data_IF_626502893595
#
_entry.id   IF_626502893595
#
_cell.length_a   1.000
_cell.length_b   1.000
_cell.length_c   1.000
_cell.angle_alpha   90.00
_cell.angle_beta   90.00
_cell.angle_gamma   90.00
#
_symmetry.space_group_name_H-M   'P 1'
#
loop_
_entity.id
_entity.type
_entity.pdbx_description
1 polymer ?
#
# COMPACT_ATOMS: atom_id res chain seq x y z
N UNK A 1 31.46 -10.10 6.85
CA UNK A 1 30.23 -10.71 5.68
C UNK A 1 30.04 -12.03 5.10
N UNK A 2 30.14 -13.13 5.62
CA UNK A 2 29.96 -13.75 4.83
C UNK A 2 29.21 -13.92 3.40
N UNK A 3 29.73 -14.34 2.25
CA UNK A 3 29.06 -14.17 0.99
C UNK A 3 29.12 -15.94 0.04
N UNK A 4 28.73 -16.14 -0.47
CA UNK A 4 28.92 -17.62 -1.28
C UNK A 4 29.83 -16.80 -2.41
N UNK A 5 30.60 -17.84 -3.62
CA UNK A 5 31.22 -17.07 -4.41
C UNK A 5 30.66 -16.42 -5.48
N UNK A 6 29.17 -16.74 -5.63
CA UNK A 6 28.24 -15.99 -6.43
C UNK A 6 27.52 -14.37 -5.58
N UNK A 7 28.08 -14.12 -4.68
CA UNK A 7 27.88 -13.00 -4.04
C UNK A 7 26.75 -12.99 -2.89
N UNK A 8 26.05 -13.96 -2.77
CA UNK A 8 24.74 -14.50 -2.18
C UNK A 8 25.00 -14.04 -0.64
N UNK A 9 24.04 -14.01 0.47
CA UNK A 9 24.27 -14.43 1.45
C UNK A 9 24.30 -15.37 2.01
N UNK A 10 25.37 -16.13 2.77
CA UNK A 10 25.10 -17.19 3.32
C UNK A 10 23.57 -17.34 4.62
N UNK A 11 23.31 -18.89 4.28
CA UNK A 11 22.20 -19.20 5.20
C UNK A 11 22.68 -18.73 6.26
N UNK A 12 21.57 -17.52 7.11
CA UNK A 12 21.34 -17.10 8.61
C UNK A 12 22.11 -16.32 8.39
N UNK A 13 23.03 -15.61 7.68
CA UNK A 13 23.61 -14.06 7.33
C UNK A 13 22.49 -13.38 6.39
N UNK A 14 21.95 -12.08 7.07
CA UNK A 14 21.40 -10.96 6.41
C UNK A 14 22.68 -9.47 6.22
N UNK A 15 21.70 -8.89 5.28
CA UNK A 15 22.67 -7.37 4.88
C UNK A 15 22.10 -6.99 6.08
N UNK A 16 21.20 -7.46 6.64
CA UNK A 16 20.80 -6.47 8.07
C UNK A 16 21.42 -7.37 9.30
N UNK A 17 22.47 -7.01 9.38
CA UNK A 17 22.48 -7.89 11.22
C UNK A 17 21.71 -7.72 12.02
N UNK A 18 21.22 -6.43 12.36
CA UNK A 18 20.46 -5.87 13.54
C UNK A 18 18.95 -6.11 13.37
N UNK A 19 18.62 -6.68 12.04
CA UNK A 19 17.50 -6.68 11.74
C UNK A 19 16.56 -5.38 11.60
N UNK A 20 14.86 -5.25 12.42
CA UNK A 20 14.37 -4.16 11.91
C UNK A 20 14.26 -3.38 13.51
N UNK A 21 15.02 -2.49 14.15
CA UNK A 21 14.99 -2.04 15.34
C UNK A 21 13.67 -2.08 15.86
N UNK A 22 13.65 -2.61 17.40
CA UNK A 22 12.69 -3.26 18.12
C UNK A 22 11.59 -2.16 18.27
N UNK A 23 12.01 -1.12 18.74
CA UNK A 23 11.13 0.43 18.53
C UNK A 23 10.74 0.90 17.55
N UNK A 24 11.10 0.45 16.16
CA UNK A 24 9.87 0.39 15.08
C UNK A 24 9.24 -0.58 14.64
N UNK A 25 9.10 -1.70 15.04
CA UNK A 25 7.84 -2.97 15.54
C UNK A 25 7.06 -2.32 16.48
N UNK A 26 7.65 -1.78 17.42
CA UNK A 26 6.31 -1.27 18.22
C UNK A 26 5.35 -0.42 18.08
N UNK A 27 5.94 0.81 17.41
CA UNK A 27 5.75 1.85 16.12
C UNK A 27 4.67 1.31 15.45
N UNK A 28 5.33 0.23 14.62
CA UNK A 28 4.40 -0.27 13.59
C UNK A 28 2.91 -1.28 14.20
N UNK A 29 3.40 -1.76 14.89
CA UNK A 29 2.45 -2.56 15.94
C UNK A 29 1.09 -1.27 16.65
N UNK A 30 1.16 -0.33 17.14
CA UNK A 30 0.72 0.84 17.43
C UNK A 30 0.03 1.40 16.52
N UNK A 31 0.61 1.82 15.17
CA UNK A 31 0.20 1.98 13.95
C UNK A 31 -1.03 0.94 13.46
N UNK A 32 -1.15 0.40 13.41
CA UNK A 32 -1.83 -1.32 12.75
C UNK A 32 -3.18 -1.36 13.95
N UNK A 33 -2.94 -0.93 14.78
CA UNK A 33 -4.28 -0.75 16.30
C UNK A 33 -5.12 0.46 15.66
N UNK A 34 -5.13 1.48 15.06
CA UNK A 34 -5.79 2.31 14.34
C UNK A 34 -6.18 2.48 13.15
N UNK A 35 -5.95 1.06 12.56
CA UNK A 35 -6.32 1.14 11.00
C UNK A 35 -7.80 1.04 10.93
N UNK A 36 -8.72 0.74 11.86
CA UNK A 36 -10.09 0.92 11.83
C UNK A 36 -10.54 1.85 11.92
N UNK A 37 -10.41 2.79 12.64
CA UNK A 37 -10.56 4.17 12.97
C UNK A 37 -10.14 4.92 11.81
N UNK A 38 -9.15 5.43 11.21
CA UNK A 38 -8.21 5.71 10.29
C UNK A 38 -9.37 5.15 9.47
N UNK A 39 -9.56 3.97 8.52
CA UNK A 39 -11.06 3.96 8.36
C UNK A 39 -11.99 4.81 7.74
N UNK A 40 -12.63 4.42 9.55
CA UNK A 40 -13.76 5.24 9.72
C UNK A 40 -13.33 6.52 9.21
N UNK A 41 -12.46 7.73 9.50
CA UNK A 41 -11.96 8.65 9.25
C UNK A 41 -12.45 8.96 7.92
N UNK A 42 -11.41 8.20 6.98
CA UNK A 42 -11.39 8.25 5.74
C UNK A 42 -13.22 8.05 4.99
N UNK A 43 -14.52 7.22 5.53
CA UNK A 43 -15.09 7.13 5.30
C UNK A 43 -16.26 8.82 5.22
N UNK A 44 -16.02 8.97 6.73
CA UNK A 44 -16.27 10.51 7.13
C UNK A 44 -15.81 11.47 6.30
N UNK A 45 -14.15 11.74 5.78
CA UNK A 45 -13.91 12.77 4.84
C UNK A 45 -14.88 12.46 3.31
N UNK A 46 -14.98 11.55 3.06
CA UNK A 46 -15.32 10.58 1.55
C UNK A 46 -17.02 11.43 1.46
N UNK A 47 -17.85 11.30 2.74
CA UNK A 47 -19.17 11.64 2.98
C UNK A 47 -19.50 12.64 3.01
N UNK A 48 -18.50 13.74 3.94
CA UNK A 48 -19.05 14.86 4.12
C UNK A 48 -18.52 16.19 2.84
N UNK A 49 -19.85 16.55 2.62
CA UNK A 49 -20.16 17.51 1.35
C UNK A 49 -19.26 18.79 2.00
N UNK A 50 -18.81 19.00 3.08
CA UNK A 50 -18.35 20.75 3.48
C UNK A 50 -17.25 20.74 3.40
N UNK A 51 -16.32 19.59 2.93
CA UNK A 51 -14.86 18.98 2.50
C UNK A 51 -14.59 19.64 0.78
N UNK A 52 -13.68 20.28 1.35
CA UNK A 52 -13.03 20.32 -0.18
C UNK A 52 -13.36 18.47 -1.29
N UNK A 53 -13.88 18.78 -2.41
CA UNK A 53 -13.93 17.89 -3.42
C UNK A 53 -12.25 16.62 -3.73
N UNK A 54 -11.13 17.40 -3.44
CA UNK A 54 -10.34 17.07 -3.68
C UNK A 54 -10.01 15.96 -2.10
N UNK A 55 -10.34 16.62 -1.21
CA UNK A 55 -10.13 15.65 0.10
C UNK A 55 -11.35 14.60 -0.02
N UNK A 56 -12.32 14.42 -0.33
CA UNK A 56 -13.08 13.23 -0.48
C UNK A 56 -12.93 12.45 -1.80
N UNK A 57 -12.66 12.83 -2.73
CA UNK A 57 -11.88 12.19 -3.88
C UNK A 57 -10.66 11.21 -3.36
N UNK A 58 -10.02 11.92 -2.81
CA UNK A 58 -8.63 11.27 -2.28
C UNK A 58 -8.83 10.06 -0.63
N UNK A 59 -9.99 10.39 0.14
CA UNK A 59 -10.46 9.64 0.19
C UNK A 59 -11.23 8.60 -0.12
N UNK A 60 -12.04 8.62 -1.46
CA UNK A 60 -12.56 7.46 -1.45
C UNK A 60 -11.39 6.73 -2.94
N UNK A 61 -10.37 7.27 -2.96
CA UNK A 61 -9.25 6.31 -3.78
C UNK A 61 -8.59 5.72 -2.63
N UNK A 62 -8.34 6.16 -1.85
CA UNK A 62 -7.46 5.40 -0.81
C UNK A 62 -8.30 3.92 -0.33
N UNK A 63 -9.62 3.99 -0.25
CA UNK A 63 -10.17 2.98 0.46
C UNK A 63 -10.52 2.02 -0.71
N UNK A 64 -10.42 2.60 -2.07
CA UNK A 64 -10.68 1.89 -3.14
C UNK A 64 -9.20 0.53 -3.56
N UNK A 65 -7.90 1.52 -3.56
CA UNK A 65 -6.76 0.59 -3.48
C UNK A 65 -6.33 -0.10 -2.70
N UNK A 66 -7.07 -0.20 -1.22
CA UNK A 66 -6.78 -0.92 -0.33
C UNK A 66 -7.71 -2.18 -0.45
N UNK A 67 -9.23 -1.90 -1.01
CA UNK A 67 -10.06 -3.27 -1.26
C UNK A 67 -9.55 -3.72 -2.83
N UNK A 68 -9.32 -3.19 -3.84
CA UNK A 68 -9.15 -3.82 -5.13
C UNK A 68 -7.61 -3.75 -5.95
N UNK A 69 -6.93 -2.97 -4.90
CA UNK A 69 -5.36 -3.43 -5.21
C UNK A 69 -5.55 -1.31 -6.36
N UNK A 70 -3.70 -1.23 -6.38
CA UNK A 70 -3.59 -0.31 -6.87
C UNK A 70 -3.36 -0.42 -9.00
N UNK A 71 -4.09 -0.33 -9.66
CA UNK A 71 -4.16 -0.60 -11.14
C UNK A 71 -2.95 -0.93 -11.61
N UNK A 72 -2.81 -1.63 -12.34
CA UNK A 72 -1.45 -2.31 -12.37
C UNK A 72 -0.95 -1.02 -13.50
N UNK A 73 -0.02 -0.50 -12.77
CA UNK A 73 1.02 0.44 -14.10
C UNK A 73 1.89 -0.08 -14.76
N UNK A 74 1.76 0.24 -16.07
CA UNK A 74 1.79 -0.10 -17.44
C UNK A 74 3.77 0.34 -17.25
N UNK A 75 4.24 -0.82 -16.99
CA UNK A 75 5.84 -1.17 -17.59
C UNK A 75 5.94 -0.51 -18.47
N UNK A 76 6.58 0.67 -19.37
CA UNK A 76 6.83 0.66 -20.90
C UNK A 76 7.58 -0.27 -21.06
N UNK A 77 7.51 -1.26 -21.58
CA UNK A 77 8.17 -2.35 -22.12
C UNK A 77 6.91 -2.83 -23.07
N UNK A 78 7.87 -3.04 -24.76
CA UNK A 78 6.40 -3.53 -25.29
C UNK A 78 6.05 -4.14 -25.33
N UNK A 79 5.09 -4.54 -24.68
CA UNK A 79 4.05 -5.64 -24.16
C UNK A 79 2.58 -5.34 -24.11
N UNK A 80 1.36 -5.81 -24.61
CA UNK A 80 0.35 -5.26 -24.07
C UNK A 80 -0.05 -5.48 -23.16
N UNK A 81 -0.79 -4.51 -22.09
CA UNK A 81 -1.13 -4.11 -21.03
C UNK A 81 -2.49 -4.78 -21.09
N UNK A 82 -2.49 -5.77 -20.03
CA UNK A 82 -4.32 -5.79 -19.58
C UNK A 82 -4.73 -5.05 -18.68
N UNK A 83 -5.48 -4.34 -19.15
CA UNK A 83 -5.93 -3.22 -18.75
C UNK A 83 -7.44 -4.12 -18.18
N UNK A 84 -7.91 -4.13 -16.69
CA UNK A 84 -8.87 -4.88 -16.53
C UNK A 84 -10.21 -3.57 -16.32
N UNK A 85 -10.78 -3.20 -17.14
CA UNK A 85 -11.37 -1.70 -17.27
C UNK A 85 -13.08 -2.63 -16.46
N UNK A 86 -13.00 -2.06 -15.23
CA UNK A 86 -14.15 -2.22 -14.46
C UNK A 86 -15.42 -1.63 -15.33
N UNK A 87 -16.16 -2.06 -15.29
CA UNK A 87 -17.26 -1.35 -16.29
C UNK A 87 -18.47 -1.19 -15.45
N UNK A 88 -18.60 -0.63 -14.55
CA UNK A 88 -19.90 0.07 -13.55
C UNK A 88 -21.21 0.75 -14.87
N UNK A 89 -21.37 -0.25 -15.18
CA UNK A 89 -23.18 -0.59 -16.05
C UNK A 89 -23.92 0.68 -15.55
N UNK A 90 -23.51 1.68 -16.60
CA UNK A 90 -25.44 2.39 -16.34
C UNK A 90 -26.13 2.19 -17.31
N UNK A 91 -27.60 1.88 -16.64
CA UNK A 91 -28.77 1.49 -16.94
C UNK A 91 -29.04 0.32 -16.95
#
# INVERSE_FOLDING_TARGET
VERDEKGRWLKGHSGNQNGLPKRLAEIRTLAREYTKEAIETLVNIMRDETREASCRVRAAQELLDRAWGKPTQPLDHQGEAFSLVLNLGGK
#
